data_IF_865601513933
#
_entry.id   IF_865601513933
#
_cell.length_a   1.000
_cell.length_b   1.000
_cell.length_c   1.000
_cell.angle_alpha   90.00
_cell.angle_beta   90.00
_cell.angle_gamma   90.00
#
_symmetry.space_group_name_H-M   'P 1'
#
loop_
_entity.id
_entity.type
_entity.pdbx_description
1 polymer ?
#
# COMPACT_ATOMS: atom_id res chain seq x y z
N UNK A 1 6.56 38.91 -10.13
CA UNK A 1 7.27 39.20 -8.61
C UNK A 1 5.78 38.29 -7.78
N UNK A 2 5.98 37.22 -7.39
CA UNK A 2 5.50 36.71 -6.78
C UNK A 2 5.92 35.85 -5.81
N UNK A 3 5.16 36.77 -4.46
CA UNK A 3 5.65 36.29 -2.97
C UNK A 3 5.35 35.08 -2.51
N UNK A 4 5.98 34.16 -2.23
CA UNK A 4 5.76 32.82 -1.12
C UNK A 4 5.66 33.36 0.00
N UNK A 5 4.36 33.53 0.60
CA UNK A 5 4.63 33.49 2.19
C UNK A 5 4.92 31.96 2.70
N UNK A 6 5.99 32.03 3.35
CA UNK A 6 6.14 31.27 4.42
C UNK A 6 5.38 31.08 5.56
N UNK A 7 4.48 30.11 5.50
CA UNK A 7 3.77 29.56 6.59
C UNK A 7 4.50 28.70 7.38
N UNK A 8 4.98 29.69 8.80
CA UNK A 8 5.24 28.84 9.24
C UNK A 8 4.37 28.58 10.56
N UNK A 9 3.35 27.25 10.01
CA UNK A 9 2.43 26.26 11.04
C UNK A 9 3.55 25.84 11.45
N UNK A 10 3.74 26.05 12.99
CA UNK A 10 3.92 24.74 13.83
C UNK A 10 2.82 24.29 14.19
N UNK A 11 2.26 23.03 13.76
CA UNK A 11 1.71 22.31 14.09
C UNK A 11 2.04 21.34 15.01
N UNK A 12 2.11 21.54 16.26
CA UNK A 12 2.02 20.98 17.19
C UNK A 12 1.38 19.39 17.16
N UNK A 13 2.41 18.37 16.31
CA UNK A 13 2.02 16.73 15.83
C UNK A 13 1.36 16.49 17.60
N UNK A 14 -0.05 16.17 16.87
CA UNK A 14 -0.90 15.20 17.94
C UNK A 14 -0.38 14.23 18.72
N UNK A 15 -0.43 14.19 19.93
CA UNK A 15 0.33 12.48 20.82
C UNK A 15 -0.12 11.21 19.44
N UNK A 16 0.66 10.70 19.02
CA UNK A 16 0.52 9.81 18.02
C UNK A 16 0.43 8.78 18.96
N UNK A 17 -0.26 8.22 18.83
CA UNK A 17 -0.60 6.78 19.66
C UNK A 17 0.02 5.27 18.82
N UNK A 18 1.24 5.12 19.32
CA UNK A 18 2.21 4.00 19.09
C UNK A 18 1.48 3.11 18.72
N UNK A 19 1.59 2.25 17.79
CA UNK A 19 0.58 0.49 17.83
C UNK A 19 1.65 -0.28 17.28
N UNK A 20 1.97 -1.21 17.72
CA UNK A 20 2.77 -2.26 17.50
C UNK A 20 2.77 -2.81 16.03
N UNK A 21 3.14 -3.57 15.31
CA UNK A 21 3.13 -3.42 13.68
C UNK A 21 2.35 -5.24 13.90
N UNK A 22 2.55 -6.11 15.00
CA UNK A 22 1.74 -7.03 15.31
C UNK A 22 0.15 -6.75 15.36
N UNK A 23 -0.14 -5.51 16.22
CA UNK A 23 -0.88 -5.22 17.16
C UNK A 23 -1.86 -4.97 15.65
N UNK A 24 -1.01 -3.89 14.35
CA UNK A 24 -1.43 -3.12 13.00
C UNK A 24 -1.86 -4.92 12.62
N UNK A 25 -1.37 -5.45 12.45
CA UNK A 25 -1.45 -7.20 11.62
C UNK A 25 -3.01 -7.42 11.72
N UNK A 26 -3.26 -7.72 13.78
CA UNK A 26 -3.82 -8.27 14.10
C UNK A 26 -5.15 -7.72 13.64
N UNK A 27 -5.58 -6.31 13.98
CA UNK A 27 -6.23 -5.52 13.45
C UNK A 27 -6.27 -5.47 11.68
N UNK A 28 -6.23 -5.46 10.99
CA UNK A 28 -6.42 -5.83 9.64
C UNK A 28 -6.82 -7.37 9.51
N UNK A 29 -6.14 -8.01 9.63
CA UNK A 29 -6.81 -9.10 9.56
C UNK A 29 -8.14 -9.69 9.98
N UNK A 30 -9.03 -8.77 11.22
CA UNK A 30 -9.90 -8.70 11.83
C UNK A 30 -11.22 -8.04 10.64
N UNK A 31 -10.41 -7.00 10.03
CA UNK A 31 -10.97 -6.41 8.44
C UNK A 31 -11.15 -7.63 7.37
N UNK A 32 -10.18 -7.87 7.38
CA UNK A 32 -10.64 -9.20 6.10
C UNK A 32 -8.89 -8.82 5.27
N UNK A 33 -8.12 -7.98 6.27
CA UNK A 33 -7.00 -7.27 5.12
C UNK A 33 -6.05 -8.47 5.27
N UNK A 34 -5.16 -9.21 4.76
CA UNK A 34 -4.72 -10.49 4.49
C UNK A 34 -3.34 -10.62 3.60
N UNK A 35 -2.42 -10.95 4.01
CA UNK A 35 -1.30 -11.32 2.92
C UNK A 35 -1.76 -12.03 2.23
N UNK A 36 -1.19 -12.80 0.66
CA UNK A 36 -1.19 -13.88 0.30
C UNK A 36 -0.47 -14.74 1.02
N UNK A 37 -0.75 -16.36 0.71
CA UNK A 37 -0.08 -17.75 1.54
C UNK A 37 1.04 -17.73 2.26
N UNK A 38 2.02 -17.37 0.76
CA UNK A 38 3.07 -17.14 0.74
C UNK A 38 4.38 -16.05 1.05
N UNK A 39 3.65 -14.79 1.58
CA UNK A 39 4.46 -13.56 1.75
C UNK A 39 4.68 -13.70 3.54
N UNK A 40 6.01 -13.47 3.82
CA UNK A 40 5.97 -12.94 5.02
C UNK A 40 6.27 -11.52 5.17
N UNK A 41 5.92 -10.95 6.86
CA UNK A 41 6.06 -9.64 6.22
C UNK A 41 7.44 -8.71 6.22
N UNK A 42 8.19 -9.69 6.63
CA UNK A 42 9.73 -9.25 6.70
C UNK A 42 10.14 -9.15 5.30
N UNK A 43 9.35 -9.84 4.03
CA UNK A 43 9.90 -9.52 2.58
C UNK A 43 9.09 -8.47 1.86
N UNK A 44 8.59 -7.44 2.98
CA UNK A 44 7.27 -6.24 2.42
C UNK A 44 8.07 -5.21 3.34
N UNK A 45 8.82 -5.15 4.43
CA UNK A 45 9.37 -3.55 5.16
C UNK A 45 10.01 -3.30 4.34
N UNK A 46 9.63 -1.78 3.80
CA UNK A 46 10.53 -0.94 3.51
C UNK A 46 11.28 0.07 4.42
N UNK A 47 10.78 0.09 5.86
CA UNK A 47 10.99 1.10 6.63
C UNK A 47 11.94 0.36 7.73
N UNK A 48 11.82 0.63 8.89
CA UNK A 48 12.53 0.37 10.51
C UNK A 48 10.89 0.16 10.99
N UNK A 49 10.71 -1.42 11.72
CA UNK A 49 10.08 -1.19 12.53
C UNK A 49 9.48 -0.44 13.13
N UNK A 50 10.17 0.93 13.76
CA UNK A 50 10.03 1.49 14.40
C UNK A 50 9.16 2.83 13.97
N UNK A 51 9.10 3.17 12.82
CA UNK A 51 8.73 4.17 11.34
C UNK A 51 6.71 3.80 11.50
N UNK A 52 6.67 2.22 11.51
CA UNK A 52 5.36 1.59 11.22
C UNK A 52 4.91 2.07 12.52
N UNK A 53 5.27 1.60 13.78
CA UNK A 53 4.76 2.01 14.79
C UNK A 53 4.55 3.50 15.03
N UNK A 54 5.46 4.07 14.50
CA UNK A 54 5.24 5.90 14.96
C UNK A 54 4.31 6.05 14.12
N UNK A 55 3.85 5.70 12.86
CA UNK A 55 2.78 6.17 11.97
C UNK A 55 1.87 5.22 11.29
N UNK A 56 1.15 4.24 12.36
CA UNK A 56 0.48 3.10 12.26
C UNK A 56 -0.26 3.27 11.22
N UNK A 57 -0.44 1.89 10.23
CA UNK A 57 -1.27 1.34 9.17
C UNK A 57 -0.97 2.68 8.03
N UNK A 58 -0.29 3.65 7.91
CA UNK A 58 -0.09 4.01 6.87
C UNK A 58 1.51 3.46 5.63
N UNK A 59 2.33 3.33 6.57
CA UNK A 59 3.39 3.06 5.91
C UNK A 59 3.14 1.45 5.99
N UNK A 60 2.56 0.58 6.49
CA UNK A 60 2.08 -1.03 6.96
C UNK A 60 0.99 -1.14 5.34
N UNK A 61 -0.07 -0.26 5.30
CA UNK A 61 -0.87 -0.50 4.04
C UNK A 61 0.13 0.30 2.86
N UNK A 62 0.73 0.91 2.74
CA UNK A 62 1.76 1.27 1.56
C UNK A 62 2.32 -0.08 1.12
N UNK A 63 3.83 -0.88 2.13
CA UNK A 63 4.01 -1.67 1.61
C UNK A 63 3.58 -2.78 1.64
N UNK A 64 2.08 -3.37 1.94
CA UNK A 64 1.45 -4.36 1.64
C UNK A 64 0.44 -4.11 0.23
N UNK A 65 0.16 -2.77 -0.18
CA UNK A 65 -0.27 -2.56 -0.93
C UNK A 65 0.79 -2.15 -2.71
N UNK A 66 2.11 -2.19 -2.42
CA UNK A 66 2.82 -1.87 -3.48
C UNK A 66 2.86 -3.42 -4.04
N UNK A 67 3.61 -3.08 -5.77
CA UNK A 67 4.40 -3.73 -6.29
C UNK A 67 6.03 -4.40 -5.65
N UNK A 68 6.09 -5.66 -5.94
CA UNK A 68 7.27 -6.33 -5.58
C UNK A 68 7.65 -6.98 -6.94
N UNK A 69 9.37 -6.79 -7.07
CA UNK A 69 10.20 -7.31 -8.14
C UNK A 69 10.48 -8.61 -7.78
N UNK A 70 10.73 -9.10 -6.37
CA UNK A 70 11.34 -10.15 -5.62
C UNK A 70 10.46 -11.56 -5.73
N UNK A 71 8.62 -11.48 -6.20
CA UNK A 71 7.82 -13.01 -6.29
C UNK A 71 8.26 -13.41 -7.63
N UNK A 72 8.46 -14.88 -7.19
CA UNK A 72 9.22 -15.50 -8.47
C UNK A 72 7.99 -16.01 -9.73
N UNK A 73 6.91 -15.73 -9.58
CA UNK A 73 5.85 -15.87 -10.66
C UNK A 73 5.22 -14.17 -11.29
N UNK A 74 5.44 -14.46 -11.93
CA UNK A 74 4.91 -12.90 -13.05
C UNK A 74 3.38 -12.86 -12.59
N UNK A 75 2.41 -13.78 -12.18
CA UNK A 75 1.53 -13.33 -11.76
C UNK A 75 1.03 -13.04 -10.52
N UNK A 76 1.90 -12.69 -9.03
CA UNK A 76 1.94 -12.74 -7.75
C UNK A 76 2.67 -11.68 -6.81
N UNK A 77 2.91 -10.39 -8.22
CA UNK A 77 3.82 -9.20 -7.39
C UNK A 77 3.28 -8.35 -7.08
N UNK A 78 1.99 -8.65 -6.08
CA UNK A 78 1.53 -7.64 -4.87
C UNK A 78 1.20 -8.34 -3.65
N UNK A 79 1.63 -7.86 -2.83
CA UNK A 79 1.65 -8.96 -1.51
C UNK A 79 -0.01 -9.20 -0.56
N UNK A 80 -1.21 -8.87 -1.31
CA UNK A 80 -2.38 -8.74 -0.50
C UNK A 80 -3.22 -8.51 -2.12
N UNK A 81 -4.57 -8.92 -2.72
CA UNK A 81 -5.37 -8.11 -3.07
C UNK A 81 -6.32 -6.94 -2.68
N UNK A 82 -6.35 -6.98 -1.50
CA UNK A 82 -6.87 -6.25 -0.42
C UNK A 82 -7.08 -5.07 -0.41
N UNK A 83 -5.62 -4.25 -0.86
CA UNK A 83 -5.08 -2.93 -0.58
C UNK A 83 -4.02 -2.49 -1.89
N UNK A 84 -4.50 -1.60 -2.65
CA UNK A 84 -3.26 -0.86 -3.85
C UNK A 84 -2.76 0.27 -3.31
N UNK A 85 -1.82 0.62 -2.82
CA UNK A 85 -0.61 2.02 -2.79
C UNK A 85 -0.56 2.06 -4.79
N UNK A 86 -1.17 2.50 -5.15
CA UNK A 86 -1.37 3.71 -6.40
C UNK A 86 -0.38 4.34 -6.29
N UNK A 87 0.91 4.57 -6.83
CA UNK A 87 1.77 6.10 -7.50
C UNK A 87 1.56 6.19 -8.68
N UNK A 88 0.60 7.30 -8.52
CA UNK A 88 0.31 8.44 -10.12
C UNK A 88 1.62 8.38 -10.73
N UNK A 89 2.87 8.85 -9.74
CA UNK A 89 4.33 8.73 -10.97
C UNK A 89 4.74 7.66 -11.26
N UNK A 90 3.95 6.68 -10.98
CA UNK A 90 4.25 5.17 -12.19
C UNK A 90 3.30 4.90 -13.23
N UNK A 91 2.48 6.06 -13.98
CA UNK A 91 1.78 6.06 -15.38
C UNK A 91 3.07 6.94 -16.06
N UNK A 92 3.81 6.54 -16.29
CA UNK A 92 4.51 6.60 -17.83
C UNK A 92 4.62 6.64 -19.16
N UNK A 93 3.74 5.52 -19.22
CA UNK A 93 3.33 5.01 -21.09
C UNK A 93 2.03 4.58 -21.22
N UNK A 94 1.44 4.43 -22.53
CA UNK A 94 0.13 4.46 -22.76
C UNK A 94 -0.33 2.80 -21.80
N UNK A 95 0.87 1.78 -22.42
CA UNK A 95 0.48 0.44 -21.71
C UNK A 95 0.19 0.29 -19.86
N UNK A 96 0.74 1.73 -18.73
CA UNK A 96 0.51 1.48 -17.44
C UNK A 96 -0.90 1.57 -17.26
N UNK A 97 -2.11 2.47 -18.29
CA UNK A 97 -3.33 2.21 -17.97
C UNK A 97 -4.17 0.40 -18.06
N UNK A 98 -3.39 -0.12 -18.93
CA UNK A 98 -3.92 -1.59 -18.82
C UNK A 98 -3.40 -2.21 -17.94
N UNK A 99 -2.44 -1.99 -17.33
CA UNK A 99 -2.09 -2.49 -16.26
C UNK A 99 -2.64 -1.85 -15.19
N UNK A 100 -2.73 -0.93 -14.71
CA UNK A 100 -3.85 -0.50 -13.67
C UNK A 100 -5.22 -1.31 -13.71
N UNK A 101 -5.33 -1.19 -14.97
CA UNK A 101 -7.06 -2.31 -15.59
C UNK A 101 -7.08 -3.54 -14.36
N UNK A 102 -5.80 -4.16 -15.08
CA UNK A 102 -5.71 -5.76 -14.34
C UNK A 102 -5.65 -5.83 -13.65
N UNK A 103 -4.81 -4.84 -12.48
CA UNK A 103 -4.88 -5.21 -11.23
C UNK A 103 -6.08 -4.73 -10.75
N UNK A 104 -6.66 -3.37 -10.99
CA UNK A 104 -8.10 -3.52 -10.60
C UNK A 104 -8.97 -5.11 -10.57
N UNK A 105 -9.03 -5.31 -11.71
CA UNK A 105 -10.33 -6.51 -12.17
C UNK A 105 -9.64 -7.29 -11.14
N UNK A 106 -8.32 -8.34 -10.48
CA UNK A 106 -7.65 -8.60 -10.46
C UNK A 106 -8.22 -8.90 -8.56
N UNK A 107 -8.26 -7.16 -8.49
CA UNK A 107 -8.74 -6.95 -6.80
C UNK A 107 -10.37 -7.07 -6.54
N UNK A 108 -11.11 -6.89 -7.77
CA UNK A 108 -12.52 -6.81 -7.46
C UNK A 108 -13.13 -8.34 -7.91
N UNK A 109 -12.47 -9.50 -8.71
CA UNK A 109 -12.89 -10.34 -8.88
C UNK A 109 -13.17 -11.67 -7.75
N UNK A 110 -14.01 -12.08 -7.29
CA UNK A 110 -15.54 -12.01 -8.38
C UNK A 110 -16.33 -11.26 -8.46
N UNK A 111 -16.63 -10.04 -7.38
CA UNK A 111 -17.55 -9.37 -6.99
C UNK A 111 -17.95 -8.62 -8.61
N UNK A 112 -16.96 -7.98 -8.86
CA UNK A 112 -17.32 -7.40 -10.32
C UNK A 112 -16.57 -7.94 -11.75
N UNK A 113 -17.18 -8.71 -12.41
CA UNK A 113 -16.16 -8.86 -13.86
C UNK A 113 -16.13 -7.66 -14.71
N UNK A 114 -14.58 -7.71 -14.91
CA UNK A 114 -14.20 -6.19 -15.85
C UNK A 114 -14.02 -6.79 -17.27
N UNK A 115 -14.71 -6.51 -17.58
CA UNK A 115 -14.74 -7.32 -19.58
C UNK A 115 -14.41 -5.79 -19.98
N UNK A 116 -14.07 -6.02 -21.08
CA UNK A 116 -13.47 -4.84 -22.07
C UNK A 116 -12.66 -3.92 -21.57
N UNK A 117 -11.39 -4.18 -21.37
CA UNK A 117 -9.96 -3.55 -21.45
C UNK A 117 -9.08 -3.41 -21.94
#
# INVERSE_FOLDING_TARGET
MFSFFKSKYKLSKPPQVRISIEEQLANLGKLGITFKRKIDIRDILDFKISDYEERPYIHLLMSMGRERDCIESSSDLYPTNDIWCFDRECIEDHGDYVQGLKRIAVMVDPTISVTDI
#
